data_IF_574408288589
#
_entry.id   IF_574408288589
#
_cell.length_a   1.000
_cell.length_b   1.000
_cell.length_c   1.000
_cell.angle_alpha   90.00
_cell.angle_beta   90.00
_cell.angle_gamma   90.00
#
_symmetry.space_group_name_H-M   'P 1'
#
loop_
_entity.id
_entity.type
_entity.pdbx_description
1 polymer ?
#
# COMPACT_ATOMS: atom_id res chain seq x y z
N UNK A 1 -18.45 39.98 54.13
CA UNK A 1 -19.98 39.87 52.92
C UNK A 1 -19.53 40.29 51.76
N UNK A 2 -20.25 39.50 50.51
CA UNK A 2 -19.59 39.57 48.98
C UNK A 2 -18.85 38.19 48.89
N UNK A 3 -19.09 36.85 48.59
CA UNK A 3 -19.20 36.12 48.24
C UNK A 3 -18.94 35.55 46.70
N UNK A 4 -18.78 34.28 46.42
CA UNK A 4 -17.48 33.52 45.81
C UNK A 4 -17.74 33.26 44.33
N UNK A 5 -16.84 32.81 43.53
CA UNK A 5 -16.11 32.17 42.32
C UNK A 5 -17.88 31.57 42.20
N UNK A 6 -18.02 32.10 40.86
CA UNK A 6 -18.67 31.37 40.15
C UNK A 6 -17.94 30.03 39.16
N UNK A 7 -18.35 29.07 39.46
CA UNK A 7 -17.61 27.59 39.22
C UNK A 7 -19.04 27.32 37.48
N UNK A 8 -17.88 27.53 36.59
CA UNK A 8 -18.31 26.66 35.09
C UNK A 8 -18.86 25.12 34.90
N UNK A 9 -19.78 24.89 35.57
CA UNK A 9 -20.15 23.57 35.44
C UNK A 9 -20.03 23.34 33.49
N UNK A 10 -19.50 22.18 33.05
CA UNK A 10 -19.22 21.58 32.06
C UNK A 10 -21.17 20.77 32.01
N UNK A 11 -22.00 20.98 31.18
CA UNK A 11 -23.21 20.51 30.88
C UNK A 11 -23.48 20.22 29.42
N UNK A 12 -22.75 19.31 28.98
CA UNK A 12 -22.96 18.64 27.50
C UNK A 12 -24.45 18.00 27.73
N UNK A 13 -24.86 18.05 26.82
CA UNK A 13 -26.48 17.44 26.46
C UNK A 13 -26.10 16.07 26.08
N UNK A 14 -27.10 14.84 26.54
CA UNK A 14 -27.21 14.02 26.08
C UNK A 14 -28.02 13.58 24.89
N UNK A 15 -27.41 13.28 23.28
CA UNK A 15 -28.58 12.69 22.98
C UNK A 15 -28.66 11.77 21.73
N UNK A 16 -28.51 10.46 21.76
CA UNK A 16 -28.70 9.43 20.88
C UNK A 16 -27.50 9.18 20.18
N UNK A 17 -27.38 7.39 20.34
CA UNK A 17 -27.15 6.37 19.78
C UNK A 17 -27.32 5.05 19.69
N UNK A 18 -28.21 4.38 19.54
CA UNK A 18 -28.60 2.79 20.09
C UNK A 18 -27.90 1.43 19.94
N UNK A 19 -27.77 0.72 20.76
CA UNK A 19 -26.84 0.00 20.88
C UNK A 19 -27.28 -1.25 19.86
N UNK A 20 -27.12 -1.82 18.48
CA UNK A 20 -27.42 -2.66 17.63
C UNK A 20 -26.14 -3.62 17.60
N UNK A 21 -26.48 -4.43 18.42
CA UNK A 21 -25.28 -6.15 18.88
C UNK A 21 -26.50 -6.55 17.64
N UNK A 22 -25.46 -7.24 16.70
CA UNK A 22 -25.68 -8.19 15.73
C UNK A 22 -24.79 -9.22 15.75
N UNK A 23 -25.06 -10.20 16.28
CA UNK A 23 -24.52 -11.59 16.39
C UNK A 23 -24.58 -12.24 15.03
N UNK A 24 -23.55 -12.42 14.88
CA UNK A 24 -22.80 -12.81 13.54
C UNK A 24 -22.14 -14.18 12.94
N UNK A 25 -22.72 -15.09 14.11
CA UNK A 25 -21.94 -16.68 13.77
C UNK A 25 -22.53 -16.76 12.46
N UNK A 26 -21.35 -16.96 11.85
CA UNK A 26 -20.99 -17.87 10.76
C UNK A 26 -20.24 -19.34 11.01
N UNK A 27 -20.82 -20.25 11.56
CA UNK A 27 -20.98 -21.70 11.39
C UNK A 27 -20.80 -22.26 10.21
N UNK A 28 -20.44 -22.16 9.39
CA UNK A 28 -20.49 -23.21 7.93
C UNK A 28 -18.85 -23.93 7.93
N UNK A 29 -18.86 -24.78 8.53
CA UNK A 29 -17.81 -25.91 8.31
C UNK A 29 -18.31 -27.44 7.17
N UNK A 30 -17.76 -27.23 6.10
CA UNK A 30 -18.28 -28.29 5.38
C UNK A 30 -17.74 -29.83 6.11
N UNK A 31 -18.54 -30.91 6.34
CA UNK A 31 -18.38 -32.04 6.36
C UNK A 31 -17.74 -32.83 5.28
N UNK A 32 -16.70 -33.47 5.19
CA UNK A 32 -15.98 -34.68 4.26
C UNK A 32 -15.02 -35.28 5.19
N UNK A 33 -14.82 -36.46 4.98
CA UNK A 33 -15.32 -37.70 4.72
C UNK A 33 -13.99 -38.42 5.32
N UNK A 34 -14.56 -39.96 5.87
CA UNK A 34 -13.92 -41.20 5.60
C UNK A 34 -12.53 -41.27 6.48
N UNK A 35 -12.16 -42.42 7.38
CA UNK A 35 -11.75 -42.96 8.05
C UNK A 35 -10.58 -44.33 7.03
N UNK A 36 -9.40 -43.90 7.08
CA UNK A 36 -8.31 -44.81 6.99
C UNK A 36 -7.12 -44.86 7.59
N UNK A 37 -7.73 -45.79 8.59
CA UNK A 37 -6.15 -46.28 9.58
C UNK A 37 -5.49 -47.61 8.93
N UNK A 38 -4.34 -47.13 8.77
CA UNK A 38 -3.07 -47.89 8.48
C UNK A 38 -2.12 -47.66 9.08
N UNK A 39 -1.48 -48.26 9.89
CA UNK A 39 0.24 -48.59 10.93
C UNK A 39 0.59 -48.96 9.95
N UNK A 40 2.13 -48.29 10.26
CA UNK A 40 3.64 -48.56 10.06
C UNK A 40 4.46 -48.15 10.79
N UNK A 41 5.55 -48.37 10.47
CA UNK A 41 6.48 -48.85 11.97
C UNK A 41 7.05 -47.58 12.23
N UNK A 42 8.10 -47.96 13.45
CA UNK A 42 8.32 -46.31 14.70
C UNK A 42 9.72 -46.46 13.74
N UNK A 43 9.88 -44.90 12.92
CA UNK A 43 11.03 -44.06 13.10
C UNK A 43 11.12 -43.15 14.26
N UNK A 44 12.52 -43.56 14.34
CA UNK A 44 12.97 -42.20 15.54
C UNK A 44 12.72 -40.83 15.72
N UNK A 45 12.27 -40.62 16.30
CA UNK A 45 11.38 -39.01 16.23
C UNK A 45 12.68 -38.18 16.24
N UNK A 46 13.56 -37.50 15.02
CA UNK A 46 14.37 -36.04 15.66
C UNK A 46 13.40 -35.41 16.46
N UNK A 47 14.00 -34.66 17.44
CA UNK A 47 12.95 -33.94 18.27
C UNK A 47 12.23 -32.79 18.09
N UNK A 48 11.14 -33.20 18.29
CA UNK A 48 10.01 -32.56 17.78
C UNK A 48 10.36 -31.16 18.54
N UNK A 49 10.05 -30.20 17.25
CA UNK A 49 10.73 -29.02 17.54
C UNK A 49 9.63 -28.06 18.81
N UNK A 50 9.68 -27.50 19.73
CA UNK A 50 8.40 -27.26 20.94
C UNK A 50 7.46 -26.88 19.80
N UNK A 51 6.01 -26.90 19.90
CA UNK A 51 5.17 -26.78 19.46
C UNK A 51 5.02 -25.66 19.78
N UNK A 52 5.28 -25.10 18.16
CA UNK A 52 5.37 -23.40 17.75
C UNK A 52 4.59 -22.37 18.79
N UNK A 53 5.32 -21.78 19.64
CA UNK A 53 4.44 -21.10 21.12
C UNK A 53 3.68 -19.98 20.18
N UNK A 54 2.18 -20.05 20.40
CA UNK A 54 1.45 -18.87 19.56
C UNK A 54 1.99 -17.29 20.11
N UNK A 55 2.60 -16.67 19.78
CA UNK A 55 2.86 -15.33 20.12
C UNK A 55 1.87 -14.83 21.37
N UNK A 56 2.16 -14.84 22.22
CA UNK A 56 1.96 -13.68 23.51
C UNK A 56 1.15 -12.67 23.21
N UNK A 57 -0.26 -12.33 23.37
CA UNK A 57 -0.74 -11.05 23.42
C UNK A 57 0.66 -9.70 23.22
N UNK A 58 1.22 -9.62 24.57
CA UNK A 58 1.91 -8.45 24.48
C UNK A 58 3.34 -8.79 23.29
N UNK A 59 3.56 -10.00 22.54
CA UNK A 59 4.55 -9.87 21.75
C UNK A 59 4.14 -9.85 20.40
N UNK A 60 2.46 -10.12 20.15
CA UNK A 60 1.64 -10.04 18.61
C UNK A 60 1.52 -8.15 18.61
N UNK A 61 1.15 -7.32 20.31
CA UNK A 61 1.19 -6.03 20.24
C UNK A 61 2.77 -5.41 19.81
N UNK A 62 3.31 -6.30 20.15
CA UNK A 62 4.98 -5.54 19.87
C UNK A 62 5.08 -5.73 18.27
N UNK A 63 5.05 -6.82 18.09
CA UNK A 63 5.37 -7.23 16.47
C UNK A 63 4.25 -6.28 15.48
N UNK A 64 2.83 -6.23 16.10
CA UNK A 64 1.89 -5.12 15.38
C UNK A 64 2.57 -3.76 15.48
N UNK A 65 3.20 -3.13 16.01
CA UNK A 65 3.63 -2.02 16.25
C UNK A 65 4.87 -1.83 15.16
N UNK A 66 5.72 -2.49 15.77
CA UNK A 66 6.87 -2.57 14.93
C UNK A 66 6.66 -2.86 13.82
N UNK A 67 5.77 -3.68 13.06
CA UNK A 67 5.15 -3.73 11.53
C UNK A 67 4.70 -2.62 10.82
N UNK A 68 3.62 -1.90 11.74
CA UNK A 68 3.46 -0.80 10.93
C UNK A 68 4.56 0.39 11.00
N UNK A 69 5.52 0.51 11.90
CA UNK A 69 6.68 1.52 11.98
C UNK A 69 7.37 1.32 11.07
N UNK A 70 7.92 0.11 10.65
CA UNK A 70 8.49 -0.54 9.22
C UNK A 70 7.74 0.30 8.16
N UNK A 71 6.69 -0.32 7.95
CA UNK A 71 5.37 0.00 7.14
C UNK A 71 5.34 2.02 7.09
N UNK A 72 5.10 2.43 7.82
CA UNK A 72 4.87 3.62 7.87
C UNK A 72 6.55 4.35 7.47
N UNK A 73 7.45 3.95 7.37
CA UNK A 73 9.21 4.27 7.26
C UNK A 73 9.22 4.07 6.27
N UNK A 74 8.73 2.85 5.44
CA UNK A 74 8.95 2.77 3.81
C UNK A 74 8.00 3.26 2.99
N UNK A 75 6.91 3.62 3.60
CA UNK A 75 6.48 4.84 2.69
C UNK A 75 6.89 6.30 2.63
N UNK A 76 7.20 6.85 3.84
CA UNK A 76 7.87 7.83 3.48
C UNK A 76 9.31 7.66 2.49
N UNK A 77 10.34 6.87 2.70
CA UNK A 77 11.14 6.69 2.07
C UNK A 77 10.89 6.83 0.56
N UNK A 78 9.55 6.09 -0.19
CA UNK A 78 9.23 6.05 -1.06
C UNK A 78 8.84 7.90 -2.09
N UNK A 79 8.39 8.31 -0.83
CA UNK A 79 8.06 9.85 -0.71
C UNK A 79 9.20 10.95 -1.12
N UNK A 80 10.21 10.40 -0.05
CA UNK A 80 11.75 10.93 -0.03
C UNK A 80 11.98 10.98 -1.74
N UNK A 81 12.23 9.85 -2.28
CA UNK A 81 12.44 9.34 -3.73
C UNK A 81 11.59 10.12 -4.32
N UNK A 82 10.35 10.69 -4.48
CA UNK A 82 9.62 11.15 -5.93
C UNK A 82 10.19 12.72 -5.06
N UNK A 83 10.52 13.29 -4.38
CA UNK A 83 10.99 14.18 -4.35
C UNK A 83 12.10 14.24 -4.96
N UNK A 84 12.93 13.50 -5.07
CA UNK A 84 14.46 13.24 -5.48
C UNK A 84 14.43 13.24 -6.97
N UNK A 85 13.99 12.67 -7.54
CA UNK A 85 13.36 12.37 -8.65
C UNK A 85 12.34 13.28 -9.78
N UNK A 86 11.92 14.34 -8.95
CA UNK A 86 10.37 15.44 -10.06
C UNK A 86 11.29 16.81 -9.86
N UNK A 87 11.72 17.35 -10.53
CA UNK A 87 12.16 18.58 -10.64
C UNK A 87 11.41 19.93 -9.85
N UNK A 88 10.33 19.15 -10.00
CA UNK A 88 9.44 20.65 -9.62
C UNK A 88 9.14 19.98 -7.85
N UNK A 89 9.82 19.30 -7.24
CA UNK A 89 9.41 19.06 -6.15
C UNK A 89 10.69 19.60 -4.91
N UNK A 90 11.96 20.09 -5.32
CA UNK A 90 12.84 20.12 -5.23
C UNK A 90 12.85 21.11 -4.25
N UNK A 91 12.37 22.50 -4.42
CA UNK A 91 12.06 23.56 -3.43
C UNK A 91 10.99 23.74 -3.14
N UNK A 92 9.75 22.86 -3.27
CA UNK A 92 8.76 23.05 -3.07
C UNK A 92 7.74 22.91 -2.01
N UNK A 93 6.57 22.84 -1.94
CA UNK A 93 5.33 22.26 -0.90
C UNK A 93 5.67 20.60 -1.08
N UNK A 94 6.02 20.28 0.48
CA UNK A 94 5.80 18.65 1.14
C UNK A 94 4.62 18.15 1.34
N UNK A 95 3.59 18.55 0.78
CA UNK A 95 2.15 17.73 0.97
C UNK A 95 2.07 16.58 0.19
N UNK A 96 1.92 15.60 0.91
CA UNK A 96 1.96 14.08 0.31
C UNK A 96 0.92 14.22 -1.10
N UNK A 97 -0.43 14.63 -0.95
CA UNK A 97 -1.29 15.31 -2.01
C UNK A 97 -0.52 16.32 -2.96
N UNK A 98 0.06 16.89 -2.59
CA UNK A 98 1.02 18.22 -4.21
C UNK A 98 1.71 16.78 -4.26
N UNK A 99 3.08 16.32 -3.85
CA UNK A 99 3.95 15.35 -4.51
C UNK A 99 3.11 14.18 -5.08
N UNK A 100 2.20 13.71 -5.14
CA UNK A 100 1.86 12.89 -5.55
C UNK A 100 1.39 13.58 -6.97
N UNK A 101 0.43 14.52 -7.07
CA UNK A 101 0.21 15.26 -8.16
C UNK A 101 1.25 15.85 -9.05
N UNK A 102 2.38 16.30 -8.46
CA UNK A 102 3.41 16.56 -9.62
C UNK A 102 4.45 15.36 -9.69
N UNK A 103 4.21 14.26 -9.22
CA UNK A 103 5.00 13.46 -9.78
C UNK A 103 3.71 12.88 -11.01
N UNK A 104 2.42 12.81 -11.15
CA UNK A 104 1.57 12.44 -11.89
C UNK A 104 1.65 13.60 -13.19
N UNK A 105 1.83 14.86 -13.01
CA UNK A 105 2.47 15.40 -13.87
C UNK A 105 3.51 15.47 -14.87
N UNK A 106 4.71 14.88 -14.12
CA UNK A 106 6.05 14.80 -14.45
C UNK A 106 6.12 13.44 -15.39
N UNK A 107 5.20 12.52 -15.12
CA UNK A 107 4.90 11.55 -15.78
C UNK A 107 4.54 11.73 -17.24
N UNK A 108 3.58 12.51 -17.57
CA UNK A 108 2.84 13.04 -18.65
C UNK A 108 3.63 13.85 -19.56
N UNK A 109 5.28 14.55 -18.61
CA UNK A 109 5.94 15.33 -19.13
C UNK A 109 6.55 13.91 -19.80
N UNK A 110 7.20 13.30 -19.38
CA UNK A 110 7.87 12.57 -19.92
C UNK A 110 7.38 11.65 -20.88
N UNK A 111 6.00 11.31 -21.32
CA UNK A 111 5.43 10.69 -22.36
C UNK A 111 5.58 10.73 -23.30
N UNK A 112 4.96 12.80 -23.16
CA UNK A 112 4.90 13.78 -24.21
C UNK A 112 6.44 13.58 -24.55
N UNK A 113 7.29 14.16 -24.38
CA UNK A 113 8.52 14.63 -24.83
C UNK A 113 8.90 12.92 -25.53
N UNK A 114 9.01 11.80 -25.13
CA UNK A 114 9.48 10.51 -25.30
C UNK A 114 8.58 10.71 -26.91
N UNK A 115 7.71 11.29 -26.69
CA UNK A 115 6.71 10.80 -28.38
C UNK A 115 7.14 12.31 -29.06
N UNK A 116 7.58 13.28 -29.02
CA UNK A 116 7.91 14.47 -29.31
C UNK A 116 9.22 13.15 -30.26
N UNK A 117 9.95 13.32 -29.22
CA UNK A 117 11.87 13.14 -29.62
C UNK A 117 11.51 11.75 -30.89
N UNK A 118 10.50 10.74 -30.59
CA UNK A 118 10.04 9.71 -31.52
C UNK A 118 9.46 10.53 -33.04
N UNK A 119 8.86 11.45 -33.29
CA UNK A 119 8.49 11.37 -34.22
C UNK A 119 9.75 12.73 -34.69
N UNK A 120 10.10 13.45 -34.14
CA UNK A 120 11.54 14.13 -34.78
C UNK A 120 12.52 12.88 -35.48
N UNK A 121 12.85 11.60 -34.31
CA UNK A 121 13.60 10.87 -35.17
C UNK A 121 12.69 10.04 -36.33
N UNK A 122 11.48 9.67 -36.75
CA UNK A 122 11.09 8.94 -37.61
C UNK A 122 10.89 10.68 -38.82
N UNK A 123 10.94 11.67 -38.55
CA UNK A 123 11.06 12.94 -39.54
C UNK A 123 12.40 12.74 -40.09
N UNK A 124 13.24 12.73 -39.06
CA UNK A 124 14.86 13.10 -39.67
C UNK A 124 14.99 11.45 -40.20
N UNK A 125 14.53 10.28 -40.01
CA UNK A 125 15.22 9.39 -40.63
C UNK A 125 14.14 8.88 -42.37
N UNK A 126 13.40 9.93 -42.10
CA UNK A 126 12.41 9.67 -43.47
C UNK A 126 13.27 11.02 -44.21
N UNK A 127 13.78 11.77 -44.15
CA UNK A 127 14.75 12.88 -45.01
C UNK A 127 16.18 12.14 -45.22
N UNK A 128 16.88 10.99 -44.03
CA UNK A 128 17.77 10.47 -44.31
C UNK A 128 17.84 9.18 -45.61
N UNK A 129 16.14 8.42 -45.54
CA UNK A 129 16.04 7.84 -46.37
C UNK A 129 17.10 6.21 -45.61
N UNK A 130 17.35 5.99 -44.61
CA UNK A 130 17.46 5.20 -44.14
C UNK A 130 16.17 4.23 -43.80
N UNK A 131 15.89 2.78 -43.96
CA UNK A 131 14.94 2.42 -43.70
C UNK A 131 13.83 2.48 -42.44
N UNK A 132 12.95 2.18 -42.56
CA UNK A 132 12.17 2.20 -41.68
C UNK A 132 11.90 0.93 -41.24
N UNK A 133 13.07 1.09 -40.11
CA UNK A 133 13.24 -0.11 -38.77
C UNK A 133 12.07 0.13 -38.13
N UNK A 134 10.94 0.08 -37.96
CA UNK A 134 10.07 -0.59 -36.93
C UNK A 134 10.55 -0.67 -35.65
N UNK A 135 11.18 0.06 -34.90
CA UNK A 135 11.40 -0.14 -33.66
C UNK A 135 10.20 -0.23 -32.79
N UNK A 136 9.03 -0.48 -33.52
CA UNK A 136 8.08 -1.23 -32.81
C UNK A 136 7.66 -2.37 -32.58
N UNK A 137 9.01 -3.00 -32.36
CA UNK A 137 9.31 -4.42 -31.70
C UNK A 137 9.79 -4.52 -30.47
N UNK A 138 8.53 -4.89 -29.70
CA UNK A 138 8.13 -5.68 -28.07
C UNK A 138 7.79 -4.39 -27.01
N UNK A 139 7.00 -4.52 -26.30
CA UNK A 139 6.52 -4.17 -24.89
C UNK A 139 6.63 -3.33 -24.75
N UNK A 140 5.63 -2.07 -24.94
CA UNK A 140 5.32 -1.12 -23.71
C UNK A 140 3.88 -0.68 -23.94
N UNK A 141 3.05 -1.68 -24.04
CA UNK A 141 1.43 -1.81 -24.18
C UNK A 141 1.06 -1.65 -22.66
N UNK A 142 1.87 -1.34 -21.16
CA UNK A 142 0.90 -1.50 -20.26
C UNK A 142 0.05 -0.18 -20.19
N UNK A 143 -1.22 -0.43 -20.38
CA UNK A 143 -2.23 0.01 -20.37
C UNK A 143 -2.70 0.85 -18.89
N UNK A 144 -2.52 2.11 -19.31
CA UNK A 144 -2.38 2.67 -18.56
C UNK A 144 -3.65 3.98 -19.10
N UNK A 145 -4.88 3.38 -19.28
CA UNK A 145 -6.22 4.20 -19.98
C UNK A 145 -7.16 3.44 -18.63
N UNK A 146 -8.27 4.51 -18.21
CA UNK A 146 -9.09 4.18 -16.58
C UNK A 146 -8.69 3.91 -15.77
N UNK A 147 -8.44 4.58 -14.70
CA UNK A 147 -9.39 5.01 -13.52
C UNK A 147 -9.24 6.73 -13.66
#
# INVERSE_FOLDING_TARGET
MTEPQDRHSLTIPDEGASPSSSSSSNTRKRAYDEDTSKETPKKERKGRKAPHELLTDAEKKANHIASEKKRRQNIRLGFDQLIEIVPSLTQGNRSEAFILQKSVDHIRHLINTKNDLKSQIRDLQGVLGESNYDDDSSEDDLTYSSF
#
